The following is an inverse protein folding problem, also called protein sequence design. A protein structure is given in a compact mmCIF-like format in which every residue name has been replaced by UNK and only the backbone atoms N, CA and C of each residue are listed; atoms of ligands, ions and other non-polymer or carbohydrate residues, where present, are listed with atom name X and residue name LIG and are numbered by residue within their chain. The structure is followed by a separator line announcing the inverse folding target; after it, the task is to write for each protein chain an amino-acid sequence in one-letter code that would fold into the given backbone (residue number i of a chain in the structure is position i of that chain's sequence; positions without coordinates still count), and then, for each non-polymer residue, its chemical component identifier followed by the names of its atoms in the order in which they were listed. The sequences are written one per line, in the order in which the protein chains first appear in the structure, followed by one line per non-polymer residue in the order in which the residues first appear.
data_IF_422197281188
#
_entry.id   IF_422197281188
#
_cell.length_a   1.000
_cell.length_b   1.000
_cell.length_c   1.000
_cell.angle_alpha   90.00
_cell.angle_beta   90.00
_cell.angle_gamma   90.00
#
_symmetry.space_group_name_H-M   'P 1'
#
loop_
_entity.id
_entity.type
_entity.pdbx_description
1 polymer ?
2 water ?
#
# COMPACT_ATOMS: atom_id res chain seq x y z
N UNK A 8 23.10 13.62 10.00
CA UNK A 8 22.11 14.35 9.21
C UNK A 8 21.26 13.45 8.29
N UNK A 9 21.73 12.26 7.91
CA UNK A 9 20.96 11.32 7.11
C UNK A 9 20.83 10.04 7.93
N UNK A 10 19.60 9.56 8.11
CA UNK A 10 19.39 8.34 8.86
C UNK A 10 18.37 7.46 8.16
N UNK A 11 18.72 6.18 7.98
CA UNK A 11 17.77 5.17 7.51
C UNK A 11 17.14 4.45 8.69
N UNK A 12 15.81 4.41 8.71
CA UNK A 12 15.03 3.67 9.70
C UNK A 12 13.98 2.86 8.96
N UNK A 13 13.80 1.59 9.33
CA UNK A 13 12.71 0.76 8.82
C UNK A 13 11.61 0.71 9.88
N UNK A 14 10.36 0.91 9.47
CA UNK A 14 9.23 0.77 10.38
C UNK A 14 8.46 -0.49 10.03
N UNK A 15 7.99 -1.19 11.06
CA UNK A 15 7.08 -2.32 10.89
C UNK A 15 5.71 -1.91 11.41
N UNK A 16 4.69 -2.06 10.57
CA UNK A 16 3.38 -1.51 10.88
C UNK A 16 2.36 -2.64 10.99
N UNK A 17 1.09 -2.27 11.02
CA UNK A 17 0.04 -3.28 11.00
C UNK A 17 0.17 -4.17 9.77
N UNK A 18 -0.30 -5.40 9.89
CA UNK A 18 -0.17 -6.41 8.84
C UNK A 18 1.28 -6.68 8.48
N UNK A 19 2.22 -6.34 9.37
CA UNK A 19 3.66 -6.48 9.14
C UNK A 19 4.13 -5.73 7.90
N UNK A 20 3.42 -4.67 7.52
CA UNK A 20 3.87 -3.81 6.43
C UNK A 20 5.15 -3.10 6.86
N UNK A 21 6.15 -3.11 5.99
CA UNK A 21 7.43 -2.46 6.26
C UNK A 21 7.48 -1.15 5.50
N UNK A 22 7.71 -0.05 6.21
CA UNK A 22 7.87 1.26 5.60
C UNK A 22 9.33 1.69 5.76
N UNK A 23 10.13 1.64 4.70
CA UNK A 23 11.49 2.19 4.77
C UNK A 23 11.44 3.71 4.76
N UNK A 24 12.24 4.33 5.64
CA UNK A 24 12.29 5.78 5.77
C UNK A 24 13.74 6.25 5.72
N UNK A 25 13.97 7.36 5.03
CA UNK A 25 15.19 8.15 5.21
C UNK A 25 14.83 9.49 5.85
N UNK A 26 15.46 9.82 6.97
CA UNK A 26 15.30 11.13 7.58
C UNK A 26 16.49 11.99 7.25
N UNK A 27 16.22 13.25 6.92
CA UNK A 27 17.25 14.25 6.65
C UNK A 27 17.07 15.38 7.65
N UNK A 28 18.09 15.64 8.45
CA UNK A 28 18.01 16.72 9.41
C UNK A 28 18.95 17.85 8.98
N UNK A 29 18.68 19.06 9.46
CA UNK A 29 19.58 20.17 9.16
C UNK A 29 19.73 21.01 10.42
N UNK A 30 20.97 21.15 10.90
CA UNK A 30 21.31 22.03 12.02
C UNK A 30 20.38 21.84 13.21
N UNK A 31 20.25 20.59 13.64
CA UNK A 31 19.55 20.26 14.86
C UNK A 31 18.05 20.11 14.73
N UNK A 32 17.50 20.25 13.53
CA UNK A 32 16.06 20.15 13.38
C UNK A 32 15.73 19.17 12.26
N UNK A 33 14.55 18.54 12.31
CA UNK A 33 14.08 17.76 11.16
C UNK A 33 13.95 18.64 9.93
N UNK A 34 14.20 18.06 8.76
CA UNK A 34 14.04 18.81 7.52
C UNK A 34 13.20 18.06 6.49
N UNK A 35 13.56 16.81 6.21
CA UNK A 35 12.85 16.07 5.18
C UNK A 35 12.77 14.61 5.59
N UNK A 36 11.81 13.90 5.01
CA UNK A 36 11.73 12.46 5.10
C UNK A 36 11.39 11.92 3.72
N UNK A 37 11.96 10.77 3.38
CA UNK A 37 11.60 10.05 2.16
C UNK A 37 11.10 8.67 2.57
N UNK A 38 9.91 8.32 2.08
CA UNK A 38 9.24 7.06 2.40
C UNK A 38 9.06 6.26 1.13
N UNK A 39 8.98 4.95 1.27
CA UNK A 39 8.46 4.09 0.21
C UNK A 39 7.18 3.47 0.74
N UNK A 40 6.04 3.90 0.21
CA UNK A 40 4.73 3.42 0.64
C UNK A 40 3.83 3.26 -0.57
N UNK A 41 2.97 2.24 -0.51
CA UNK A 41 1.97 1.99 -1.55
C UNK A 41 2.60 1.92 -2.94
N UNK A 42 3.81 1.38 -3.02
CA UNK A 42 4.52 1.32 -4.28
C UNK A 42 5.12 2.62 -4.77
N UNK A 43 5.13 3.66 -3.95
CA UNK A 43 5.59 4.98 -4.37
C UNK A 43 6.80 5.41 -3.54
N UNK A 44 7.68 6.18 -4.15
CA UNK A 44 8.63 6.98 -3.39
C UNK A 44 7.95 8.30 -3.04
N UNK A 45 7.86 8.61 -1.75
CA UNK A 45 7.14 9.79 -1.26
C UNK A 45 8.14 10.68 -0.53
N UNK A 46 8.36 11.88 -1.06
CA UNK A 46 9.21 12.89 -0.44
C UNK A 46 8.36 13.87 0.35
N UNK A 47 8.75 14.13 1.61
CA UNK A 47 7.98 14.98 2.50
C UNK A 47 8.89 16.00 3.17
N UNK A 48 8.31 17.17 3.42
CA UNK A 48 8.98 18.26 4.11
C UNK A 48 8.47 18.38 5.54
N UNK A 49 9.39 18.66 6.46
CA UNK A 49 9.00 18.88 7.85
C UNK A 49 8.24 20.20 8.00
N UNK A 50 7.11 20.16 8.71
CA UNK A 50 6.33 21.34 9.08
C UNK A 50 6.33 21.43 10.61
N UNK A 51 7.15 22.32 11.16
CA UNK A 51 7.29 22.38 12.61
C UNK A 51 6.01 22.76 13.32
N UNK A 52 5.21 23.65 12.72
CA UNK A 52 3.95 24.06 13.33
C UNK A 52 2.96 22.90 13.43
N UNK A 53 2.98 21.99 12.47
CA UNK A 53 2.12 20.81 12.46
C UNK A 53 2.74 19.63 13.19
N UNK A 54 4.02 19.71 13.51
CA UNK A 54 4.77 18.62 14.12
C UNK A 54 4.65 17.34 13.30
N UNK A 55 4.71 17.46 11.98
CA UNK A 55 4.71 16.28 11.12
C UNK A 55 5.30 16.64 9.76
N UNK A 56 5.55 15.61 8.96
CA UNK A 56 6.02 15.78 7.59
C UNK A 56 4.84 15.76 6.63
N UNK A 57 4.89 16.64 5.63
CA UNK A 57 3.84 16.75 4.63
C UNK A 57 4.46 16.62 3.24
N UNK A 58 3.85 15.79 2.39
CA UNK A 58 4.35 15.55 1.04
C UNK A 58 4.58 16.85 0.29
N UNK A 59 5.69 16.92 -0.45
CA UNK A 59 5.92 18.11 -1.26
C UNK A 59 4.96 18.18 -2.43
N UNK A 60 4.43 17.04 -2.89
CA UNK A 60 3.46 16.98 -3.99
C UNK A 60 2.07 17.21 -3.41
N UNK A 61 1.53 18.41 -3.62
CA UNK A 61 0.22 18.75 -3.10
C UNK A 61 -0.89 17.88 -3.68
N UNK A 62 -0.67 17.29 -4.85
CA UNK A 62 -1.67 16.45 -5.49
C UNK A 62 -1.63 15.00 -5.00
N UNK A 63 -0.71 14.66 -4.10
CA UNK A 63 -0.62 13.33 -3.52
C UNK A 63 -0.10 13.51 -2.10
N UNK A 64 -0.95 14.09 -1.26
CA UNK A 64 -0.51 14.69 0.00
C UNK A 64 -0.51 13.67 1.14
N UNK A 65 0.49 12.79 1.13
CA UNK A 65 0.76 11.98 2.31
C UNK A 65 1.26 12.86 3.45
N UNK A 66 1.03 12.40 4.68
CA UNK A 66 1.62 13.00 5.87
C UNK A 66 2.22 11.89 6.70
N UNK A 67 3.31 12.21 7.40
CA UNK A 67 4.03 11.24 8.21
C UNK A 67 4.37 11.88 9.54
N UNK A 68 3.94 11.24 10.61
CA UNK A 68 4.24 11.71 11.97
C UNK A 68 5.04 10.61 12.66
N UNK A 69 6.17 10.96 13.22
CA UNK A 69 6.91 9.95 14.01
C UNK A 69 7.05 10.56 15.40
N UNK A 70 6.30 10.03 16.35
CA UNK A 70 6.21 10.70 17.65
C UNK A 70 6.32 9.70 18.79
N UNK A 71 7.32 9.90 19.66
CA UNK A 71 7.48 9.04 20.81
C UNK A 71 7.62 7.58 20.43
N UNK A 72 8.32 7.30 19.34
CA UNK A 72 8.53 5.96 18.86
C UNK A 72 7.39 5.36 18.06
N UNK A 73 6.24 6.02 17.98
CA UNK A 73 5.10 5.56 17.18
C UNK A 73 4.93 6.45 15.96
N UNK A 74 4.82 5.84 14.78
CA UNK A 74 4.66 6.63 13.57
C UNK A 74 3.32 6.34 12.91
N UNK A 75 2.82 7.35 12.20
CA UNK A 75 1.52 7.29 11.54
C UNK A 75 1.62 7.82 10.11
N UNK A 76 1.15 7.03 9.15
CA UNK A 76 0.97 7.46 7.77
C UNK A 76 -0.48 7.85 7.54
N UNK A 77 -0.70 9.04 6.99
CA UNK A 77 -2.03 9.49 6.61
C UNK A 77 -1.95 10.13 5.23
N UNK A 78 -3.11 10.49 4.68
CA UNK A 78 -3.16 11.04 3.33
C UNK A 78 -4.38 11.94 3.22
N UNK A 79 -4.23 13.04 2.49
CA UNK A 79 -5.32 13.97 2.21
C UNK A 79 -5.48 14.04 0.69
N UNK A 80 -6.66 13.67 0.20
CA UNK A 80 -6.91 13.74 -1.24
C UNK A 80 -6.93 15.18 -1.72
N UNK A 81 -6.71 15.33 -3.03
CA UNK A 81 -6.47 16.65 -3.60
C UNK A 81 -7.67 17.59 -3.43
N UNK A 82 -8.87 17.10 -3.73
CA UNK A 82 -10.08 17.93 -3.64
C UNK A 82 -10.24 18.57 -2.26
N UNK A 83 -10.72 19.82 -2.23
CA UNK A 83 -10.80 20.54 -0.96
C UNK A 83 -11.88 19.97 -0.03
N UNK A 84 -12.81 19.18 -0.57
CA UNK A 84 -13.82 18.52 0.26
C UNK A 84 -13.28 17.29 0.98
N UNK A 85 -12.12 16.79 0.58
CA UNK A 85 -11.61 15.57 1.20
C UNK A 85 -11.28 15.78 2.68
N UNK A 86 -11.36 14.70 3.45
CA UNK A 86 -10.89 14.69 4.83
C UNK A 86 -9.68 13.77 4.93
N UNK A 87 -8.78 14.06 5.86
CA UNK A 87 -7.57 13.24 6.03
C UNK A 87 -7.91 11.81 6.43
N UNK A 88 -7.27 10.84 5.77
CA UNK A 88 -7.47 9.41 6.00
C UNK A 88 -6.22 8.84 6.65
N UNK A 89 -6.38 8.07 7.73
CA UNK A 89 -5.23 7.40 8.33
C UNK A 89 -5.02 6.06 7.62
N UNK A 90 -3.81 5.86 7.09
CA UNK A 90 -3.51 4.63 6.36
C UNK A 90 -2.78 3.59 7.21
N UNK A 91 -1.79 4.00 8.00
CA UNK A 91 -1.07 3.10 8.90
C UNK A 91 -0.92 3.80 10.23
N UNK A 92 -1.41 3.17 11.32
CA UNK A 92 -1.39 3.82 12.62
C UNK A 92 -0.55 3.08 13.66
N UNK A 93 0.00 1.91 13.34
CA UNK A 93 0.74 1.11 14.31
C UNK A 93 2.17 0.85 13.85
N UNK A 94 2.82 1.86 13.28
CA UNK A 94 4.21 1.70 12.83
C UNK A 94 5.18 1.91 13.98
N UNK A 95 6.19 1.04 14.06
CA UNK A 95 7.22 1.19 15.08
C UNK A 95 8.58 0.92 14.46
N UNK A 96 9.57 1.70 14.88
CA UNK A 96 10.90 1.57 14.31
C UNK A 96 11.47 0.19 14.62
N UNK A 97 11.95 -0.47 13.58
CA UNK A 97 12.59 -1.78 13.72
C UNK A 97 14.03 -1.63 14.21
N UNK B 4 4.27 -28.62 -24.59
CA UNK B 4 4.28 -28.54 -23.10
C UNK B 4 3.18 -27.58 -22.63
N UNK B 5 2.72 -27.75 -21.40
CA UNK B 5 1.58 -26.95 -20.91
C UNK B 5 1.94 -25.47 -20.87
N UNK B 6 1.04 -24.62 -21.35
CA UNK B 6 1.22 -23.17 -21.28
C UNK B 6 -0.05 -22.56 -20.70
N UNK B 7 -0.21 -22.60 -19.37
CA UNK B 7 -1.31 -21.86 -18.73
C UNK B 7 -1.26 -20.40 -19.14
N UNK B 8 -2.39 -19.79 -19.51
CA UNK B 8 -2.35 -18.38 -19.92
C UNK B 8 -1.86 -17.51 -18.77
N UNK B 9 -0.95 -16.62 -19.09
CA UNK B 9 -0.38 -15.65 -18.16
C UNK B 9 -0.73 -14.27 -18.67
N UNK B 10 -1.31 -13.44 -17.81
CA UNK B 10 -1.66 -12.09 -18.22
C UNK B 10 -1.23 -11.09 -17.16
N UNK B 11 -0.56 -10.03 -17.59
CA UNK B 11 -0.27 -8.90 -16.73
C UNK B 11 -1.38 -7.86 -16.87
N UNK B 12 -1.93 -7.43 -15.74
CA UNK B 12 -2.89 -6.33 -15.69
C UNK B 12 -2.38 -5.37 -14.61
N UNK B 13 -2.39 -4.07 -14.91
CA UNK B 13 -2.12 -3.04 -13.91
C UNK B 13 -3.44 -2.40 -13.50
N UNK B 14 -3.66 -2.29 -12.20
CA UNK B 14 -4.82 -1.59 -11.68
C UNK B 14 -4.38 -0.26 -11.11
N UNK B 15 -5.19 0.77 -11.35
CA UNK B 15 -5.01 2.10 -10.78
C UNK B 15 -6.15 2.29 -9.78
N UNK B 16 -5.81 2.60 -8.54
CA UNK B 16 -6.78 2.61 -7.47
C UNK B 16 -6.90 4.02 -6.92
N UNK B 17 -7.60 4.16 -5.80
CA UNK B 17 -7.64 5.44 -5.10
C UNK B 17 -6.22 5.89 -4.76
N UNK B 18 -6.07 7.20 -4.60
CA UNK B 18 -4.77 7.84 -4.37
C UNK B 18 -3.79 7.55 -5.49
N UNK B 19 -4.29 7.11 -6.65
CA UNK B 19 -3.48 6.73 -7.80
C UNK B 19 -2.49 5.61 -7.47
N UNK B 20 -2.80 4.80 -6.46
CA UNK B 20 -2.00 3.63 -6.15
C UNK B 20 -2.09 2.65 -7.31
N UNK B 21 -0.94 2.14 -7.74
CA UNK B 21 -0.87 1.18 -8.84
C UNK B 21 -0.65 -0.20 -8.23
N UNK B 22 -1.52 -1.14 -8.57
CA UNK B 22 -1.37 -2.53 -8.14
C UNK B 22 -1.01 -3.37 -9.36
N UNK B 23 0.25 -3.80 -9.52
CA UNK B 23 0.58 -4.73 -10.60
C UNK B 23 0.08 -6.12 -10.27
N UNK B 24 -0.53 -6.77 -11.25
CA UNK B 24 -1.10 -8.10 -11.08
C UNK B 24 -0.63 -8.99 -12.22
N UNK B 25 -0.27 -10.23 -11.90
CA UNK B 25 -0.16 -11.30 -12.89
C UNK B 25 -1.25 -12.32 -12.62
N UNK B 26 -2.06 -12.60 -13.64
CA UNK B 26 -3.05 -13.66 -13.55
C UNK B 26 -2.51 -14.89 -14.28
N UNK B 27 -2.69 -16.06 -13.67
CA UNK B 27 -2.35 -17.33 -14.28
C UNK B 27 -3.64 -18.15 -14.30
N UNK B 28 -4.06 -18.54 -15.49
CA UNK B 28 -5.26 -19.33 -15.66
C UNK B 28 -4.85 -20.75 -16.02
N UNK B 29 -5.76 -21.69 -15.80
CA UNK B 29 -5.50 -23.07 -16.17
C UNK B 29 -6.77 -23.66 -16.75
N UNK B 30 -6.69 -24.11 -18.00
CA UNK B 30 -7.76 -24.83 -18.67
C UNK B 30 -9.10 -24.11 -18.52
N UNK B 31 -9.09 -22.82 -18.85
CA UNK B 31 -10.30 -22.03 -18.93
C UNK B 31 -10.79 -21.45 -17.62
N UNK B 32 -10.06 -21.64 -16.53
CA UNK B 32 -10.52 -21.15 -15.24
C UNK B 32 -9.42 -20.33 -14.57
N UNK B 33 -9.79 -19.38 -13.71
CA UNK B 33 -8.78 -18.71 -12.89
C UNK B 33 -8.06 -19.72 -12.02
N UNK B 34 -6.77 -19.47 -11.78
CA UNK B 34 -6.04 -20.37 -10.90
C UNK B 34 -5.27 -19.59 -9.85
N UNK B 35 -4.44 -18.65 -10.28
CA UNK B 35 -3.59 -17.91 -9.35
C UNK B 35 -3.52 -16.45 -9.75
N UNK B 36 -3.20 -15.60 -8.77
CA UNK B 36 -2.84 -14.21 -9.01
C UNK B 36 -1.63 -13.88 -8.16
N UNK B 37 -0.74 -13.04 -8.69
CA UNK B 37 0.38 -12.48 -7.94
C UNK B 37 0.26 -10.97 -7.99
N UNK B 38 0.27 -10.34 -6.82
CA UNK B 38 0.13 -8.91 -6.68
C UNK B 38 1.39 -8.36 -6.04
N UNK B 39 1.68 -7.10 -6.30
CA UNK B 39 2.64 -6.34 -5.50
C UNK B 39 1.83 -5.26 -4.78
N UNK B 40 1.67 -5.41 -3.46
CA UNK B 40 0.88 -4.48 -2.66
C UNK B 40 1.58 -4.25 -1.33
N UNK B 41 1.49 -3.02 -0.83
CA UNK B 41 2.06 -2.65 0.46
C UNK B 41 3.53 -3.05 0.58
N UNK B 42 4.28 -2.99 -0.53
CA UNK B 42 5.68 -3.39 -0.53
C UNK B 42 5.93 -4.88 -0.52
N UNK B 43 4.91 -5.70 -0.73
CA UNK B 43 5.03 -7.15 -0.66
C UNK B 43 4.69 -7.78 -2.00
N UNK B 44 5.33 -8.91 -2.32
CA UNK B 44 4.81 -9.81 -3.33
C UNK B 44 3.85 -10.75 -2.63
N UNK B 45 2.60 -10.77 -3.10
CA UNK B 45 1.52 -11.56 -2.50
C UNK B 45 1.02 -12.56 -3.54
N UNK B 46 1.19 -13.85 -3.26
CA UNK B 46 0.67 -14.90 -4.13
C UNK B 46 -0.68 -15.38 -3.61
N UNK B 47 -1.66 -15.51 -4.51
CA UNK B 47 -3.02 -15.88 -4.12
C UNK B 47 -3.55 -17.01 -4.99
N UNK B 48 -4.40 -17.84 -4.39
CA UNK B 48 -5.09 -18.93 -5.07
C UNK B 48 -6.55 -18.56 -5.31
N UNK B 49 -7.06 -18.91 -6.48
CA UNK B 49 -8.47 -18.69 -6.78
C UNK B 49 -9.34 -19.63 -5.94
N UNK B 50 -10.39 -19.07 -5.33
CA UNK B 50 -11.40 -19.85 -4.60
C UNK B 50 -12.72 -19.62 -5.33
N UNK B 51 -13.14 -20.61 -6.12
CA UNK B 51 -14.32 -20.45 -6.95
C UNK B 51 -15.61 -20.25 -6.16
N UNK B 52 -15.73 -20.92 -5.01
CA UNK B 52 -16.94 -20.74 -4.21
C UNK B 52 -17.04 -19.32 -3.67
N UNK B 53 -15.91 -18.72 -3.33
CA UNK B 53 -15.90 -17.35 -2.84
C UNK B 53 -15.83 -16.33 -3.97
N UNK B 54 -15.56 -16.77 -5.19
CA UNK B 54 -15.41 -15.88 -6.34
C UNK B 54 -14.37 -14.79 -6.08
N UNK B 55 -13.26 -15.18 -5.46
CA UNK B 55 -12.16 -14.24 -5.26
C UNK B 55 -10.88 -15.02 -5.03
N UNK B 56 -9.76 -14.30 -5.09
CA UNK B 56 -8.45 -14.87 -4.79
C UNK B 56 -8.13 -14.66 -3.32
N UNK B 57 -7.54 -15.69 -2.70
CA UNK B 57 -7.16 -15.67 -1.29
C UNK B 57 -5.68 -16.01 -1.17
N UNK B 58 -4.95 -15.22 -0.39
CA UNK B 58 -3.52 -15.43 -0.19
C UNK B 58 -3.23 -16.86 0.25
N UNK B 59 -2.17 -17.45 -0.31
CA UNK B 59 -1.78 -18.79 0.11
C UNK B 59 -1.24 -18.79 1.53
N UNK B 60 -0.73 -17.66 2.01
CA UNK B 60 -0.25 -17.54 3.38
C UNK B 60 -1.39 -17.10 4.30
N UNK B 61 -1.91 -18.05 5.09
CA UNK B 61 -3.00 -17.77 6.02
C UNK B 61 -2.60 -16.75 7.08
N UNK B 62 -1.30 -16.57 7.33
CA UNK B 62 -0.84 -15.60 8.31
C UNK B 62 -0.78 -14.18 7.77
N UNK B 63 -1.02 -13.98 6.47
CA UNK B 63 -1.02 -12.64 5.87
C UNK B 63 -2.10 -12.68 4.77
N UNK B 64 -3.36 -12.75 5.20
CA UNK B 64 -4.44 -13.22 4.33
C UNK B 64 -5.08 -12.05 3.58
N UNK B 65 -4.37 -11.59 2.55
CA UNK B 65 -4.98 -10.70 1.57
C UNK B 65 -6.04 -11.45 0.76
N UNK B 66 -7.01 -10.69 0.25
CA UNK B 66 -7.96 -11.19 -0.74
C UNK B 66 -8.07 -10.17 -1.87
N UNK B 67 -8.30 -10.68 -3.08
CA UNK B 67 -8.38 -9.86 -4.28
C UNK B 67 -9.55 -10.35 -5.11
N UNK B 68 -10.48 -9.46 -5.41
CA UNK B 68 -11.64 -9.78 -6.24
C UNK B 68 -11.74 -8.77 -7.36
N UNK B 69 -11.90 -9.24 -8.60
CA UNK B 69 -12.16 -8.37 -9.74
C UNK B 69 -13.45 -8.79 -10.40
N UNK B 70 -14.38 -7.84 -10.48
CA UNK B 70 -15.70 -8.08 -11.03
C UNK B 70 -15.99 -6.90 -11.94
N UNK B 71 -16.14 -7.17 -13.23
CA UNK B 71 -16.44 -6.13 -14.19
C UNK B 71 -15.42 -5.01 -14.26
N UNK B 72 -14.14 -5.34 -14.12
CA UNK B 72 -13.12 -4.33 -14.21
C UNK B 72 -12.89 -3.51 -12.96
N UNK B 73 -13.70 -3.70 -11.92
CA UNK B 73 -13.51 -3.04 -10.63
C UNK B 73 -12.99 -4.06 -9.63
N UNK B 74 -11.89 -3.75 -8.96
CA UNK B 74 -11.29 -4.70 -8.04
C UNK B 74 -11.18 -4.13 -6.64
N UNK B 75 -11.16 -5.04 -5.67
CA UNK B 75 -11.03 -4.69 -4.26
C UNK B 75 -9.91 -5.51 -3.65
N UNK B 76 -8.99 -4.83 -2.97
CA UNK B 76 -8.00 -5.48 -2.12
C UNK B 76 -8.50 -5.43 -0.68
N UNK B 77 -8.56 -6.59 -0.02
CA UNK B 77 -8.97 -6.66 1.37
C UNK B 77 -8.02 -7.56 2.13
N UNK B 78 -8.19 -7.62 3.45
CA UNK B 78 -7.25 -8.36 4.27
C UNK B 78 -7.97 -8.82 5.53
N UNK B 79 -7.69 -10.05 5.95
CA UNK B 79 -8.26 -10.63 7.15
C UNK B 79 -7.15 -11.10 8.07
N UNK B 80 -7.08 -10.51 9.26
CA UNK B 80 -6.19 -11.07 10.27
C UNK B 80 -6.75 -12.39 10.79
N UNK B 81 -7.96 -12.33 11.36
CA UNK B 81 -8.66 -13.55 11.84
C UNK B 81 -10.14 -13.22 12.06
N UNK B 87 -13.11 -8.73 7.82
CA UNK B 87 -12.30 -8.43 6.60
C UNK B 87 -12.26 -6.92 6.43
N UNK B 88 -11.07 -6.41 6.23
CA UNK B 88 -10.85 -4.97 6.10
C UNK B 88 -10.59 -4.69 4.63
N UNK B 89 -11.29 -3.70 4.08
CA UNK B 89 -11.04 -3.31 2.70
C UNK B 89 -9.89 -2.31 2.67
N UNK B 90 -8.85 -2.62 1.89
CA UNK B 90 -7.68 -1.75 1.79
C UNK B 90 -7.74 -0.84 0.58
N UNK B 91 -8.18 -1.36 -0.56
CA UNK B 91 -8.37 -0.55 -1.75
C UNK B 91 -9.70 -0.97 -2.33
N UNK B 92 -10.59 -0.01 -2.55
CA UNK B 92 -11.93 -0.33 -3.02
C UNK B 92 -12.23 0.23 -4.40
N UNK B 93 -11.33 1.02 -4.98
CA UNK B 93 -11.58 1.69 -6.24
C UNK B 93 -10.52 1.34 -7.28
N UNK B 94 -10.11 0.08 -7.34
CA UNK B 94 -9.12 -0.32 -8.33
C UNK B 94 -9.79 -0.58 -9.67
N UNK B 95 -9.16 -0.08 -10.72
CA UNK B 95 -9.73 -0.18 -12.06
C UNK B 95 -8.64 -0.61 -13.02
N UNK B 96 -8.96 -1.59 -13.86
CA UNK B 96 -7.98 -2.07 -14.80
C UNK B 96 -7.63 -0.96 -15.76
N UNK B 97 -6.34 -0.67 -15.85
CA UNK B 97 -5.85 0.39 -16.70
C UNK B 97 -5.85 -0.07 -18.15
#
# INVERSE_FOLDING_TARGET
QADEEQPPIERVDYICERSVVVPVTYIRSNGAPAAAVLEVEGKMVALQWHGDLKKYVAIDEQDSYRWADRGGQATLSHLEADHTAKEVTLLSACRADTAEELEHHHHHH
QADEEQPPIERVDYICERSVVVPVTYIRSNGAPAAAVLEVEGKMVALQWHGDLKKYVAIDEQDSYRWADRGGQATLSHLEADHTAKEVTLLSACRADTAEELEHHHHHH
#
